data_IF_064638432570
#
_entry.id   IF_064638432570
#
_cell.length_a   1.000
_cell.length_b   1.000
_cell.length_c   1.000
_cell.angle_alpha   90.00
_cell.angle_beta   90.00
_cell.angle_gamma   90.00
#
_symmetry.space_group_name_H-M   'P 1'
#
loop_
_entity.id
_entity.type
_entity.pdbx_description
1 polymer ?
#
# COMPACT_ATOMS: atom_id res chain seq x y z
N UNK A 1 13.60 20.19 -22.47
CA UNK A 1 12.40 20.09 -22.77
C UNK A 1 11.80 19.69 -21.42
N UNK A 2 11.10 20.94 -20.63
CA UNK A 2 10.08 20.70 -19.25
C UNK A 2 9.27 19.55 -19.56
N UNK A 3 9.36 18.31 -18.57
CA UNK A 3 7.85 17.83 -17.94
C UNK A 3 6.71 18.79 -17.61
N UNK A 4 5.57 18.66 -18.49
CA UNK A 4 4.78 19.32 -18.10
C UNK A 4 3.85 18.18 -17.14
N UNK A 5 3.02 19.31 -16.08
CA UNK A 5 2.37 18.80 -15.38
C UNK A 5 1.84 17.81 -15.64
N UNK A 6 2.71 16.07 -14.72
CA UNK A 6 1.36 14.70 -15.00
C UNK A 6 0.44 15.20 -14.49
N UNK A 7 -0.94 14.85 -15.46
CA UNK A 7 -2.70 14.48 -15.50
C UNK A 7 -2.56 13.14 -14.77
N UNK A 8 -2.68 13.32 -13.42
CA UNK A 8 -2.43 12.27 -12.97
C UNK A 8 -3.73 11.47 -13.54
N UNK A 9 -3.50 10.00 -13.64
CA UNK A 9 -4.48 9.07 -14.44
C UNK A 9 -5.84 9.37 -13.80
N UNK A 10 -6.18 9.90 -12.77
CA UNK A 10 -7.80 9.89 -12.47
C UNK A 10 -8.35 11.40 -12.55
N UNK A 11 -9.53 11.54 -12.94
CA UNK A 11 -9.62 12.50 -12.97
C UNK A 11 -11.19 13.12 -11.63
N UNK A 12 -10.14 14.12 -11.15
CA UNK A 12 -10.72 14.44 -9.69
C UNK A 12 -12.14 14.94 -10.02
N UNK A 13 -12.95 14.09 -9.18
CA UNK A 13 -14.73 14.76 -9.18
C UNK A 13 -14.90 15.09 -7.47
N UNK A 14 -15.88 15.22 -7.57
CA UNK A 14 -16.56 15.46 -6.46
C UNK A 14 -16.63 14.38 -5.42
N UNK A 15 -16.63 13.60 -5.80
CA UNK A 15 -15.93 11.89 -5.01
C UNK A 15 -14.51 12.07 -4.61
N UNK A 16 -13.60 12.63 -5.31
CA UNK A 16 -12.08 12.63 -5.00
C UNK A 16 -11.87 13.92 -3.19
N UNK A 17 -12.80 14.69 -3.46
CA UNK A 17 -13.14 15.43 -2.19
C UNK A 17 -14.28 14.85 -1.05
N UNK A 18 -14.33 13.67 -1.15
CA UNK A 18 -15.39 12.80 0.12
C UNK A 18 -13.71 13.10 1.46
N UNK A 19 -14.67 13.25 2.45
CA UNK A 19 -13.47 13.74 3.43
C UNK A 19 -12.73 14.46 3.44
N UNK A 20 -12.63 15.89 2.68
CA UNK A 20 -12.29 16.81 3.12
C UNK A 20 -13.09 18.10 2.52
N UNK A 21 -13.42 18.94 3.58
CA UNK A 21 -14.56 20.25 3.93
C UNK A 21 -14.39 21.10 2.14
N UNK A 22 -13.82 21.09 1.35
CA UNK A 22 -13.11 21.83 0.16
C UNK A 22 -12.25 21.25 -0.70
N UNK A 23 -12.19 21.71 -1.87
CA UNK A 23 -11.27 21.14 -2.92
C UNK A 23 -10.06 21.89 -2.81
N UNK A 24 -10.28 23.12 -2.09
CA UNK A 24 -8.74 24.19 -1.54
C UNK A 24 -8.03 23.17 -0.80
N UNK A 25 -8.98 22.48 0.11
CA UNK A 25 -8.35 21.96 1.46
C UNK A 25 -7.65 20.39 0.82
N UNK A 26 -8.38 19.81 -0.43
CA UNK A 26 -7.55 18.83 -1.34
C UNK A 26 -6.13 18.97 -1.96
N UNK A 27 -6.46 20.50 -2.64
CA UNK A 27 -5.05 20.87 -3.48
C UNK A 27 -4.04 21.05 -2.75
N UNK A 28 -4.36 22.00 -1.40
CA UNK A 28 -3.52 22.06 -0.20
C UNK A 28 -2.85 20.88 0.03
N UNK A 29 -3.10 19.71 0.30
CA UNK A 29 -2.60 18.45 0.46
C UNK A 29 -0.76 18.28 -0.18
N UNK A 30 -0.44 17.39 0.87
CA UNK A 30 1.06 17.02 0.05
C UNK A 30 0.31 15.93 -1.11
N UNK A 31 1.47 15.52 -2.00
CA UNK A 31 0.92 14.65 -3.20
C UNK A 31 0.40 12.91 -2.18
N UNK A 32 1.26 12.45 -1.59
CA UNK A 32 0.76 11.13 -0.85
C UNK A 32 -0.67 11.44 -0.38
N UNK A 33 -1.18 12.23 0.54
CA UNK A 33 -2.63 12.71 1.09
C UNK A 33 -3.10 12.62 -0.14
N UNK A 34 -3.17 13.28 -0.99
CA UNK A 34 -4.01 13.09 -2.17
C UNK A 34 -4.20 11.84 -3.13
N UNK A 35 -3.26 11.26 -2.97
CA UNK A 35 -3.02 10.02 -3.84
C UNK A 35 -3.84 8.72 -2.96
N UNK A 36 -3.67 9.12 -1.57
CA UNK A 36 -4.23 8.12 -0.70
C UNK A 36 -5.73 8.46 -0.38
N UNK A 37 -5.97 10.11 -0.23
CA UNK A 37 -7.67 10.10 -0.51
C UNK A 37 -8.17 9.59 -1.64
N UNK A 38 -7.95 9.16 -2.86
CA UNK A 38 -8.17 8.66 -3.76
C UNK A 38 -8.37 6.81 -2.99
N UNK A 39 -7.15 6.46 -2.94
CA UNK A 39 -7.53 4.85 -2.64
C UNK A 39 -7.96 4.57 -1.59
N UNK A 40 -7.97 5.07 -0.58
CA UNK A 40 -8.24 5.05 1.04
C UNK A 40 -10.11 4.90 0.34
N UNK A 41 -10.51 6.15 -0.03
CA UNK A 41 -11.61 5.72 -0.43
C UNK A 41 -12.55 4.10 -1.25
N UNK A 42 -11.22 3.35 -2.54
CA UNK A 42 -12.06 2.50 -2.83
C UNK A 42 -11.85 1.43 -1.53
N UNK A 43 -10.62 1.45 -0.54
CA UNK A 43 -9.84 0.43 0.49
C UNK A 43 -11.09 0.17 1.38
N UNK A 44 -12.01 1.57 2.02
CA UNK A 44 -13.56 1.91 2.78
C UNK A 44 -14.30 1.17 2.07
N UNK A 45 -14.51 0.32 2.02
CA UNK A 45 -16.08 -0.30 1.63
C UNK A 45 -16.78 -0.73 2.97
N UNK A 46 -18.00 -0.65 3.02
CA UNK A 46 -19.46 -1.05 3.85
C UNK A 46 -19.01 -2.30 4.09
N UNK A 47 -18.40 -3.08 5.59
CA UNK A 47 -18.37 -3.89 6.02
C UNK A 47 -17.36 -4.69 6.64
N UNK A 48 -15.81 -3.34 6.27
CA UNK A 48 -14.84 -3.76 6.64
C UNK A 48 -14.68 -3.15 8.23
N UNK A 49 -13.69 -4.20 8.89
CA UNK A 49 -13.52 -3.82 10.76
C UNK A 49 -12.37 -2.50 10.51
N UNK A 50 -11.47 -2.27 9.24
CA UNK A 50 -10.35 -1.32 9.45
C UNK A 50 -11.36 -0.18 8.85
N UNK A 51 -11.09 1.19 9.21
CA UNK A 51 -11.26 1.98 9.03
C UNK A 51 -10.27 2.63 8.34
N UNK A 52 -10.48 2.99 6.92
CA UNK A 52 -9.40 2.99 6.15
C UNK A 52 -9.66 4.97 5.43
N UNK A 53 -10.47 4.94 6.00
CA UNK A 53 -11.11 6.61 5.68
C UNK A 53 -9.94 7.90 5.78
N UNK A 54 -9.08 8.29 4.79
CA UNK A 54 -8.70 9.76 5.31
C UNK A 54 -9.46 10.72 5.37
N UNK A 55 -9.94 11.41 6.15
CA UNK A 55 -10.87 11.97 6.29
C UNK A 55 -9.82 14.13 7.64
N UNK A 56 -10.10 14.48 6.99
CA UNK A 56 -10.06 15.84 8.21
C UNK A 56 -11.29 16.40 9.02
N UNK A 57 -10.73 15.89 10.42
CA UNK A 57 -11.49 16.65 11.46
C UNK A 57 -11.30 17.81 11.92
N UNK A 58 -11.59 18.41 12.74
CA UNK A 58 -11.18 19.88 13.11
C UNK A 58 -9.95 20.33 12.76
N UNK A 59 -9.79 20.39 11.62
CA UNK A 59 -8.40 20.83 10.94
C UNK A 59 -7.01 19.77 10.90
N UNK A 60 -7.59 18.38 12.33
CA UNK A 60 -6.68 17.38 11.87
C UNK A 60 -6.81 16.52 10.80
N UNK A 61 -5.84 15.81 9.84
CA UNK A 61 -5.71 14.64 9.44
C UNK A 61 -5.83 13.84 10.12
N UNK A 62 -6.95 12.51 9.60
CA UNK A 62 -6.66 11.00 10.50
C UNK A 62 -7.16 10.16 9.28
N UNK A 63 -6.49 8.91 9.53
CA UNK A 63 -6.74 7.81 9.24
C UNK A 63 -7.34 7.02 9.58
N UNK A 64 -8.55 6.42 9.20
CA UNK A 64 -9.30 5.56 10.17
C UNK A 64 -10.10 6.97 11.29
N UNK A 65 -10.32 6.14 12.67
CA UNK A 65 -10.10 6.76 13.70
C UNK A 65 -8.53 7.86 14.39
N UNK A 66 -7.93 7.32 13.90
CA UNK A 66 -6.40 8.03 14.13
C UNK A 66 -6.07 9.15 14.05
N UNK A 67 -5.65 9.92 14.61
CA UNK A 67 -4.84 11.10 14.30
C UNK A 67 -3.69 11.27 13.41
N UNK A 68 -3.71 11.48 12.06
CA UNK A 68 -1.88 11.57 11.47
C UNK A 68 -1.34 13.20 11.25
N UNK A 69 -0.36 12.86 12.15
CA UNK A 69 0.20 13.93 12.42
C UNK A 69 1.43 14.22 11.64
N UNK A 70 1.39 15.01 10.52
CA UNK A 70 2.54 15.01 9.50
C UNK A 70 3.20 16.09 9.55
N UNK A 71 4.67 15.45 9.97
CA UNK A 71 5.35 16.62 10.17
C UNK A 71 6.53 17.33 8.93
N UNK A 72 6.37 18.64 9.60
CA UNK A 72 7.32 19.43 7.97
C UNK A 72 9.10 18.75 8.56
N UNK A 73 10.35 18.68 7.99
CA UNK A 73 11.35 18.88 8.60
C UNK A 73 11.66 20.42 9.39
N UNK A 74 11.03 21.02 9.55
CA UNK A 74 11.35 21.45 10.67
C UNK A 74 10.98 21.25 11.98
N UNK A 75 9.31 20.81 12.34
CA UNK A 75 8.85 19.97 13.41
C UNK A 75 9.03 18.77 13.95
N UNK A 76 9.89 18.27 12.90
CA UNK A 76 10.18 16.95 12.96
C UNK A 76 11.61 16.95 14.23
N UNK A 77 11.90 16.18 15.28
CA UNK A 77 12.92 16.21 16.20
C UNK A 77 14.00 15.87 15.30
N UNK A 78 15.39 16.56 16.25
CA UNK A 78 16.36 16.53 15.29
C UNK A 78 17.46 14.80 15.35
N UNK A 79 16.52 13.82 16.47
CA UNK A 79 17.21 12.61 16.46
C UNK A 79 16.13 11.64 15.33
N UNK A 80 14.66 12.18 15.12
CA UNK A 80 14.17 11.57 14.19
C UNK A 80 15.04 10.28 13.65
N UNK A 81 15.05 9.59 12.83
CA UNK A 81 15.46 8.62 11.99
C UNK A 81 15.37 8.53 10.49
N UNK A 82 14.39 9.43 10.40
CA UNK A 82 14.10 9.21 8.68
C UNK A 82 14.24 10.80 8.37
N UNK A 83 14.98 11.44 9.31
CA UNK A 83 15.10 13.23 9.49
C UNK A 83 16.61 13.28 8.00
N UNK A 84 17.01 12.64 7.64
CA UNK A 84 18.08 13.00 6.65
C UNK A 84 17.18 12.16 5.55
N UNK A 85 16.14 11.32 5.39
CA UNK A 85 14.95 11.06 4.11
C UNK A 85 13.87 11.39 3.74
N UNK A 86 13.91 12.75 4.48
CA UNK A 86 12.82 13.55 4.81
C UNK A 86 12.11 13.67 3.03
N UNK A 87 11.12 13.79 2.88
CA UNK A 87 10.72 13.89 1.55
C UNK A 87 9.27 14.92 1.60
N UNK A 88 9.16 15.96 1.01
CA UNK A 88 7.73 16.66 1.44
C UNK A 88 6.84 16.39 0.91
N UNK A 89 6.70 16.06 -0.42
CA UNK A 89 5.73 14.86 -1.24
C UNK A 89 4.87 13.98 -0.87
N UNK A 90 6.06 13.32 0.35
CA UNK A 90 5.10 11.80 1.07
C UNK A 90 6.03 11.99 3.00
N UNK A 91 5.68 12.87 3.49
CA UNK A 91 6.64 13.44 4.88
C UNK A 91 6.66 12.49 5.70
N UNK A 92 7.34 12.30 6.67
CA UNK A 92 7.13 11.80 8.14
C UNK A 92 5.76 11.99 8.57
N UNK A 93 5.17 11.54 9.43
CA UNK A 93 4.40 11.20 9.84
C UNK A 93 4.31 10.29 11.20
N UNK A 94 3.86 10.85 12.42
CA UNK A 94 3.48 9.92 13.72
C UNK A 94 2.20 9.39 13.68
N UNK A 95 1.97 8.23 13.48
CA UNK A 95 0.58 7.91 13.62
C UNK A 95 0.48 7.74 15.43
N UNK A 96 -0.12 7.03 16.24
CA UNK A 96 -0.55 7.01 18.04
C UNK A 96 0.65 6.47 18.53
N UNK A 97 0.85 5.23 17.54
CA UNK A 97 1.83 4.41 18.80
C UNK A 97 3.44 4.24 17.91
N UNK A 98 3.79 5.22 16.78
CA UNK A 98 4.79 5.18 16.22
C UNK A 98 5.04 6.11 14.89
N UNK A 99 6.37 6.70 14.63
CA UNK A 99 6.65 7.24 13.61
C UNK A 99 6.74 6.32 12.34
N UNK A 100 6.17 7.19 11.50
CA UNK A 100 5.81 6.17 10.25
C UNK A 100 7.24 7.12 9.21
N UNK A 101 7.78 6.53 8.26
CA UNK A 101 9.13 7.23 7.48
C UNK A 101 8.42 8.30 6.63
N UNK A 102 7.03 7.67 6.22
CA UNK A 102 6.00 8.56 4.96
C UNK A 102 5.08 8.55 5.27
N UNK A 103 3.95 9.40 4.89
CA UNK A 103 2.38 9.03 4.99
C UNK A 103 2.18 7.68 5.00
N UNK A 104 2.87 7.34 3.53
CA UNK A 104 2.13 5.80 2.79
C UNK A 104 2.60 4.80 3.70
N UNK A 105 3.49 4.70 4.60
CA UNK A 105 3.74 3.92 5.37
C UNK A 105 2.99 3.46 6.61
N UNK A 106 2.38 4.83 7.14
CA UNK A 106 1.23 5.09 7.91
C UNK A 106 -0.26 4.34 7.26
N UNK A 107 -0.38 4.23 6.05
CA UNK A 107 -1.75 3.74 5.47
C UNK A 107 -0.90 1.89 5.38
N UNK A 108 -0.19 1.72 5.19
CA UNK A 108 0.36 0.38 5.10
C UNK A 108 0.16 -0.49 6.36
N UNK A 109 0.72 0.57 7.78
CA UNK A 109 0.41 0.35 9.12
C UNK A 109 -1.23 -0.15 9.87
N UNK A 110 -2.04 0.29 8.61
CA UNK A 110 -3.60 0.53 8.66
C UNK A 110 -4.42 -0.28 7.91
N UNK A 111 -3.56 -1.23 6.93
CA UNK A 111 -4.31 -1.93 5.70
C UNK A 111 -4.61 -3.03 5.85
N UNK A 112 -3.80 -3.97 7.72
CA UNK A 112 -3.23 -5.12 8.01
C UNK A 112 -4.38 -6.02 8.49
N UNK A 113 -5.81 -5.20 7.66
CA UNK A 113 -7.31 -5.93 8.02
C UNK A 113 -7.60 -6.75 6.93
N UNK A 114 -8.93 -7.06 7.37
CA UNK A 114 -9.95 -8.48 6.63
C UNK A 114 -9.72 -8.42 5.42
N UNK A 115 -9.03 -8.79 4.52
CA UNK A 115 -8.98 -8.60 2.71
C UNK A 115 -9.28 -10.38 2.82
N UNK A 116 -10.29 -11.08 1.54
CA UNK A 116 -9.95 -12.78 1.74
C UNK A 116 -8.38 -12.83 1.60
N UNK A 117 -7.57 -13.40 2.55
CA UNK A 117 -6.67 -14.48 2.33
C UNK A 117 -6.60 -15.19 1.34
N UNK A 118 -5.60 -15.03 0.41
CA UNK A 118 -5.00 -16.22 -0.64
C UNK A 118 -4.35 -16.65 0.51
N UNK A 119 -4.40 -17.89 0.38
CA UNK A 119 -2.91 -19.01 2.08
C UNK A 119 -1.81 -18.25 1.22
N UNK A 120 -1.34 -17.75 2.54
CA UNK A 120 0.12 -17.05 3.21
C UNK A 120 1.27 -18.19 2.16
N UNK A 121 1.51 -17.65 1.17
CA UNK A 121 2.87 -17.93 0.55
C UNK A 121 4.13 -18.68 0.90
N UNK A 122 4.47 -19.51 1.76
CA UNK A 122 5.90 -19.58 2.19
C UNK A 122 6.69 -20.24 1.26
N UNK A 123 7.48 -19.24 0.55
CA UNK A 123 8.69 -19.47 -0.48
C UNK A 123 9.84 -20.12 -0.77
N UNK A 124 9.98 -21.77 -0.66
CA UNK A 124 11.33 -22.76 -1.02
C UNK A 124 12.51 -21.45 -1.32
N UNK A 125 11.83 -20.71 -2.50
CA UNK A 125 13.15 -19.95 -3.00
C UNK A 125 13.11 -18.48 -2.30
N UNK A 126 14.03 -18.74 -1.04
CA UNK A 126 14.32 -17.70 -0.11
C UNK A 126 15.10 -16.35 -1.27
N UNK A 127 15.76 -16.70 -2.08
CA UNK A 127 16.88 -15.65 -2.72
C UNK A 127 16.15 -15.10 -2.98
N UNK A 128 14.62 -15.46 -4.25
CA UNK A 128 14.28 -14.31 -5.35
C UNK A 128 13.41 -13.22 -4.20
N UNK A 129 12.61 -13.79 -3.56
CA UNK A 129 12.16 -12.86 -2.74
C UNK A 129 12.85 -11.78 -1.84
N UNK A 130 14.09 -12.29 -1.40
CA UNK A 130 14.82 -11.48 -1.03
C UNK A 130 15.40 -10.18 -2.22
N UNK A 131 15.46 -10.60 -3.21
CA UNK A 131 15.55 -9.53 -4.08
C UNK A 131 14.51 -8.37 -4.35
N UNK A 132 13.65 -9.32 -4.67
CA UNK A 132 11.97 -8.40 -4.19
C UNK A 132 12.03 -7.13 -3.45
N UNK A 133 12.49 -8.09 -1.90
CA UNK A 133 12.80 -6.61 -1.18
C UNK A 133 13.46 -5.77 -1.10
N UNK A 134 14.52 -6.15 -1.71
CA UNK A 134 15.69 -4.75 -1.60
C UNK A 134 16.08 -4.26 -3.01
N UNK A 135 15.00 -4.54 -4.46
CA UNK A 135 15.16 -3.70 -5.45
C UNK A 135 14.36 -2.48 -5.10
N UNK A 136 14.64 -1.31 -5.79
CA UNK A 136 13.71 -0.13 -5.64
C UNK A 136 12.72 -0.31 -5.90
N UNK A 137 11.51 0.17 -6.01
CA UNK A 137 10.20 -0.55 -6.54
C UNK A 137 9.89 0.13 -7.60
N UNK A 138 9.74 -1.68 -8.82
CA UNK A 138 9.71 -0.86 -10.06
C UNK A 138 8.30 -0.75 -10.16
N UNK A 139 8.11 0.51 -11.14
CA UNK A 139 7.28 1.21 -11.74
C UNK A 139 6.52 0.15 -12.91
N UNK A 140 5.95 -0.68 -11.25
CA UNK A 140 4.92 -1.67 -12.52
C UNK A 140 3.79 -1.10 -12.69
N UNK A 141 3.53 -0.97 -14.17
CA UNK A 141 2.90 -0.34 -14.79
C UNK A 141 1.56 -0.99 -14.73
N UNK A 142 0.72 0.01 -14.31
CA UNK A 142 -0.74 -0.26 -13.85
C UNK A 142 -0.32 -0.12 -11.94
N UNK A 143 0.34 -0.18 -11.18
CA UNK A 143 0.46 -0.27 -9.52
C UNK A 143 -0.13 1.43 -9.46
N UNK A 144 -0.71 1.26 -8.25
CA UNK A 144 -1.92 2.44 -8.03
C UNK A 144 -1.12 3.48 -6.66
N UNK A 145 -0.17 2.33 -6.06
CA UNK A 145 0.58 2.79 -4.75
C UNK A 145 1.90 1.76 -5.08
N UNK A 146 2.97 2.16 -4.47
CA UNK A 146 3.68 1.11 -3.96
C UNK A 146 4.89 1.73 -3.00
N UNK A 147 4.45 1.06 -1.74
CA UNK A 147 5.44 1.40 -0.61
C UNK A 147 6.02 0.09 0.00
N UNK A 148 7.56 1.36 0.62
CA UNK A 148 8.11 0.11 1.21
C UNK A 148 8.08 0.39 3.09
N UNK A 149 8.16 -0.22 3.90
CA UNK A 149 8.45 0.06 5.25
C UNK A 149 9.33 -0.55 5.43
N UNK A 150 10.22 0.21 6.33
CA UNK A 150 11.28 -0.62 7.09
C UNK A 150 11.54 -0.17 8.90
N UNK A 151 11.44 -0.96 9.42
CA UNK A 151 11.51 -0.97 11.06
C UNK A 151 12.62 -0.74 11.25
N UNK A 152 12.95 -0.05 12.73
CA UNK A 152 13.71 -0.23 13.48
C UNK A 152 15.05 -1.26 13.53
N UNK A 153 14.28 -2.10 13.82
CA UNK A 153 14.32 -3.57 14.47
C UNK A 153 14.67 -4.40 12.99
N UNK A 154 14.85 -3.84 11.87
CA UNK A 154 15.51 -4.37 10.51
C UNK A 154 14.03 -5.30 10.09
N UNK A 155 12.71 -5.02 10.45
CA UNK A 155 11.97 -5.51 9.44
C UNK A 155 11.27 -4.96 8.07
N UNK A 156 11.34 -5.30 7.52
CA UNK A 156 11.51 -4.61 5.94
C UNK A 156 10.10 -4.97 5.40
N UNK A 157 8.87 -4.39 5.52
CA UNK A 157 7.68 -4.87 4.76
C UNK A 157 7.29 -4.05 3.60
N UNK A 158 7.14 -4.89 2.41
CA UNK A 158 6.99 -3.69 0.80
C UNK A 158 5.57 -4.68 0.77
N UNK A 159 4.68 -3.42 0.42
CA UNK A 159 3.29 -3.53 0.42
C UNK A 159 3.15 -2.94 -1.57
N UNK A 160 2.08 -3.63 -1.94
CA UNK A 160 1.69 -3.23 -3.91
C UNK A 160 0.70 -3.06 -3.25
N UNK A 161 0.04 -1.97 -3.75
CA UNK A 161 -1.28 -2.40 -3.69
C UNK A 161 -1.93 -1.82 -5.48
N UNK A 162 -2.64 -2.93 -5.89
CA UNK A 162 -2.80 -2.92 -7.42
C UNK A 162 -4.55 -2.65 -6.88
N UNK A 163 -5.12 -1.28 -7.42
CA UNK A 163 -6.35 -1.24 -7.25
C UNK A 163 -6.62 -1.38 -8.96
N UNK A 164 -7.70 -2.33 -9.21
CA UNK A 164 -8.30 -2.90 -9.94
C UNK A 164 -9.33 -2.34 -10.50
N UNK A 165 -9.66 -1.27 -10.85
CA UNK A 165 -11.27 0.10 -10.01
C UNK A 165 -11.21 1.12 -10.82
N UNK A 166 -10.17 1.77 -11.64
CA UNK A 166 -10.48 3.12 -12.46
C UNK A 166 -11.62 3.24 -12.98
N UNK A 167 -12.09 1.75 -13.66
CA UNK A 167 -13.25 1.62 -14.53
C UNK A 167 -14.96 1.23 -13.44
N UNK A 168 -15.70 2.17 -13.80
CA UNK A 168 -16.56 1.76 -13.23
C UNK A 168 -17.12 0.17 -13.53
N UNK A 169 -16.66 -0.47 -14.02
CA UNK A 169 -17.09 -1.93 -14.21
C UNK A 169 -15.79 -2.80 -13.03
N UNK A 170 -15.09 -1.86 -12.98
CA UNK A 170 -14.06 -2.76 -11.72
C UNK A 170 -14.51 -2.70 -10.18
N UNK A 171 -14.81 -3.82 -10.30
CA UNK A 171 -15.05 -4.23 -8.70
C UNK A 171 -14.37 -4.70 -7.96
N UNK A 172 -13.23 -5.04 -7.57
CA UNK A 172 -12.41 -5.50 -6.24
C UNK A 172 -11.02 -4.83 -6.65
N UNK A 173 -10.29 -5.12 -5.81
CA UNK A 173 -8.81 -4.71 -5.14
C UNK A 173 -8.32 -6.03 -5.02
N UNK A 174 -6.88 -5.22 -5.00
CA UNK A 174 -5.65 -6.49 -4.82
C UNK A 174 -4.44 -5.91 -4.06
N UNK A 175 -4.23 -6.45 -3.09
CA UNK A 175 -2.66 -6.21 -2.35
C UNK A 175 -1.90 -7.35 -2.15
N UNK A 176 -0.45 -7.14 -2.33
CA UNK A 176 0.72 -8.03 -2.50
C UNK A 176 1.31 -7.85 -1.01
N UNK A 177 1.32 -7.86 -0.18
CA UNK A 177 2.61 -8.06 0.96
C UNK A 177 3.93 -9.00 0.41
N UNK A 178 5.15 -8.09 1.02
CA UNK A 178 6.48 -8.90 0.75
C UNK A 178 7.09 -8.35 2.11
N UNK A 179 6.78 -9.33 2.43
CA UNK A 179 7.50 -8.88 4.25
C UNK A 179 8.77 -9.70 4.50
N UNK A 180 9.87 -9.44 5.27
CA UNK A 180 11.42 -9.91 5.44
C UNK A 180 11.13 -9.35 6.66
N UNK A 181 11.88 -10.35 7.74
CA UNK A 181 12.50 -9.94 8.93
C UNK A 181 14.33 -10.42 8.66
N UNK A 182 14.58 -9.17 8.90
CA UNK A 182 16.21 -8.66 8.59
C UNK A 182 16.53 -8.90 10.92
N UNK A 183 17.00 -10.01 11.13
CA UNK A 183 17.39 -10.07 12.55
C UNK A 183 18.56 -9.54 12.97
N UNK A 184 19.30 -9.32 13.86
CA UNK A 184 20.66 -9.07 14.19
C UNK A 184 21.25 -10.37 14.04
N UNK A 185 20.89 -11.81 13.96
CA UNK A 185 21.00 -13.49 13.74
C UNK A 185 20.96 -14.10 12.56
N UNK A 186 20.69 -13.58 11.39
CA UNK A 186 20.43 -14.02 9.98
C UNK A 186 19.25 -14.19 9.74
N UNK A 187 19.06 -13.79 8.51
CA UNK A 187 17.69 -14.44 7.38
C UNK A 187 16.68 -15.38 8.13
N UNK A 188 15.38 -14.83 8.09
CA UNK A 188 14.54 -16.18 9.33
C UNK A 188 13.58 -15.88 8.63
N UNK A 189 12.94 -15.75 7.13
CA UNK A 189 11.93 -15.81 6.43
C UNK A 189 11.22 -14.19 5.75
N UNK A 190 11.77 -14.45 4.28
CA UNK A 190 10.88 -13.72 3.30
C UNK A 190 9.45 -14.55 3.28
N UNK A 191 8.10 -13.66 2.76
CA UNK A 191 6.53 -14.36 3.01
C UNK A 191 5.90 -13.50 1.80
N UNK A 192 5.16 -13.73 0.77
CA UNK A 192 3.92 -13.35 0.42
C UNK A 192 2.70 -13.50 0.97
N UNK A 193 2.31 -12.11 1.15
CA UNK A 193 0.32 -12.71 0.92
C UNK A 193 0.00 -11.79 0.47
N UNK A 194 -0.98 -12.57 -0.39
CA UNK A 194 -1.80 -12.11 -1.73
C UNK A 194 -3.31 -12.08 -0.62
N UNK A 195 -3.96 -10.43 -1.13
CA UNK A 195 -4.89 -10.25 -0.47
C UNK A 195 -6.13 -9.36 -1.92
N UNK A 196 -7.39 -10.41 -1.47
CA UNK A 196 -8.22 -9.57 -2.55
C UNK A 196 -9.79 -9.40 -1.90
N UNK A 197 -10.57 -8.38 -2.76
CA UNK A 197 -11.55 -8.33 -2.83
C UNK A 197 -12.76 -9.55 -4.05
N UNK A 198 -12.38 -9.90 -4.69
CA UNK A 198 -12.17 -10.68 -5.37
C UNK A 198 -13.73 -12.19 -5.16
N UNK A 199 -14.59 -12.22 -5.27
CA UNK A 199 -15.53 -12.77 -5.12
C UNK A 199 -15.18 -13.96 -5.31
N UNK A 200 -15.01 -15.16 -3.86
CA UNK A 200 -14.41 -16.50 -4.42
C UNK A 200 -15.26 -17.76 -5.26
N UNK A 201 -14.86 -17.97 -6.50
CA UNK A 201 -15.04 -18.80 -7.34
C UNK A 201 -16.15 -20.09 -6.50
N UNK A 202 -17.62 -20.27 -6.43
CA UNK A 202 -17.74 -21.48 -6.00
C UNK A 202 -17.24 -22.57 -6.23
N UNK A 203 -16.70 -23.81 -5.36
CA UNK A 203 -16.51 -25.26 -5.91
C UNK A 203 -15.19 -25.24 -6.17
N UNK A 204 -14.22 -23.87 -6.06
CA UNK A 204 -12.67 -23.63 -6.51
C UNK A 204 -11.95 -23.75 -4.81
N UNK A 205 -10.65 -24.00 -4.76
CA UNK A 205 -10.18 -23.43 -3.59
C UNK A 205 -8.68 -23.02 -3.70
N UNK A 206 -8.04 -22.40 -2.72
CA UNK A 206 -6.50 -21.71 -2.90
C UNK A 206 -7.04 -20.16 -4.27
N UNK A 207 -5.87 -20.03 -5.53
CA UNK A 207 -5.78 -19.08 -5.82
C UNK A 207 -6.98 -19.13 -7.26
N UNK A 208 -6.73 -20.49 -7.20
CA UNK A 208 -8.15 -21.18 -8.71
C UNK A 208 -9.56 -20.07 -7.56
N UNK A 209 -9.52 -20.25 -6.96
CA UNK A 209 -10.58 -19.43 -6.38
C UNK A 209 -10.57 -17.66 -6.79
N UNK A 210 -9.96 -17.20 -7.03
CA UNK A 210 -9.66 -15.88 -7.50
C UNK A 210 -8.72 -15.81 -8.32
N UNK A 211 -9.49 -15.89 -9.81
CA UNK A 211 -8.86 -15.90 -11.26
C UNK A 211 -8.37 -14.45 -11.25
N UNK A 212 -9.27 -13.68 -11.46
CA UNK A 212 -9.29 -11.77 -11.49
C UNK A 212 -7.93 -11.75 -10.66
N UNK A 213 -7.97 -11.77 -9.87
CA UNK A 213 -6.69 -11.49 -8.39
C UNK A 213 -5.14 -12.36 -9.42
N UNK A 214 -5.02 -13.26 -9.70
CA UNK A 214 -4.28 -13.86 -9.97
C UNK A 214 -3.72 -13.26 -12.00
N UNK A 215 -4.69 -13.26 -12.18
CA UNK A 215 -4.33 -12.51 -13.22
C UNK A 215 -3.51 -11.25 -13.13
N UNK A 216 -4.16 -10.41 -12.68
CA UNK A 216 -3.50 -8.90 -12.19
C UNK A 216 -2.26 -8.68 -11.55
N UNK A 217 -2.15 -10.07 -10.65
CA UNK A 217 -0.56 -9.68 -9.78
C UNK A 217 0.48 -10.33 -11.06
N UNK A 218 0.10 -11.15 -12.40
CA UNK A 218 1.24 -12.19 -12.89
C UNK A 218 0.96 -10.59 -14.37
N UNK A 219 0.20 -10.06 -14.37
CA UNK A 219 0.48 -8.67 -15.27
C UNK A 219 1.28 -8.04 -14.70
N UNK A 220 0.93 -6.99 -13.89
CA UNK A 220 1.63 -6.65 -12.78
C UNK A 220 2.93 -7.15 -12.64
N UNK A 221 3.31 -7.89 -11.91
CA UNK A 221 4.87 -8.40 -11.61
C UNK A 221 5.68 -9.30 -12.29
N UNK A 222 4.95 -9.42 -13.39
CA UNK A 222 5.87 -10.26 -15.29
C UNK A 222 6.15 -11.04 -14.69
N UNK A 223 7.96 -11.38 -15.14
CA UNK A 223 8.64 -12.07 -14.50
C UNK A 223 8.72 -12.57 -13.41
N UNK A 224 8.60 -11.80 -12.37
CA UNK A 224 8.25 -11.72 -10.81
C UNK A 224 7.28 -12.42 -9.87
N UNK A 225 6.18 -12.27 -10.58
CA UNK A 225 5.31 -13.53 -10.15
C UNK A 225 5.94 -14.73 -10.08
N UNK A 226 6.70 -15.13 -10.95
CA UNK A 226 7.20 -17.08 -10.90
C UNK A 226 7.81 -17.19 -9.38
N UNK A 227 8.64 -16.14 -9.38
CA UNK A 227 9.43 -16.48 -8.41
C UNK A 227 8.62 -15.86 -6.39
N UNK A 228 7.50 -15.43 -6.82
CA UNK A 228 6.80 -15.24 -5.81
C UNK A 228 5.96 -16.52 -5.45
N UNK A 229 5.24 -16.27 -6.43
CA UNK A 229 4.23 -17.78 -6.51
C UNK A 229 4.10 -19.40 -7.10
N UNK A 230 5.04 -19.68 -7.48
CA UNK A 230 5.24 -20.76 -8.82
C UNK A 230 5.69 -22.13 -7.86
N UNK A 231 5.65 -22.23 -6.50
CA UNK A 231 5.81 -23.34 -5.91
C UNK A 231 4.97 -24.55 -4.87
N UNK A 232 3.81 -23.86 -5.92
CA UNK A 232 2.24 -25.01 -5.32
C UNK A 232 1.82 -25.20 -6.89
N UNK A 233 1.19 -26.74 -6.77
CA UNK A 233 0.30 -26.87 -7.97
C UNK A 233 -1.17 -26.40 -8.08
N UNK A 234 -1.61 -25.65 -8.20
CA UNK A 234 -2.71 -24.70 -8.95
C UNK A 234 -2.63 -23.19 -8.60
N UNK A 235 -1.87 -22.62 -10.11
CA UNK A 235 -2.43 -21.14 -10.04
C UNK A 235 -2.25 -21.09 -11.64
#
# INVERSE_FOLDING_TARGET
QGRGPGRLPIELGSAAMEGVDSRQVFDGRCEALRQLSLICRHLNSPGRRNDMRLQRVNNEERLGRCPLYINTLQSLPPNCPFRDEFDQNNPVCEHPDDYCASIQDAVLFEMDGPVFHVPEFQPRAMPSIMDLVKQQPPLWNSCYTVATRQSPEGYLRRVVIVLTGDQPQDTFEVHLYINSKFPPLGLSAARTKLCTTERPVTGKQGAAAFPLTVRVVREVMGADAEGAFDHQPAL
#
